data_IF_052707527377
#
_entry.id   IF_052707527377
#
_cell.length_a   1.000
_cell.length_b   1.000
_cell.length_c   1.000
_cell.angle_alpha   90.00
_cell.angle_beta   90.00
_cell.angle_gamma   90.00
#
_symmetry.space_group_name_H-M   'P 1'
#
loop_
_entity.id
_entity.type
_entity.pdbx_description
1 polymer ?
#
# COMPACT_ATOMS: atom_id res chain seq x y z
N UNK A 1 -12.95 62.76 -9.90
CA UNK A 1 -12.13 61.83 -8.80
C UNK A 1 -12.64 60.69 -9.71
N UNK A 2 -11.18 59.94 -9.98
CA UNK A 2 -11.12 58.78 -10.92
C UNK A 2 -10.36 58.03 -9.83
N UNK A 3 -10.88 57.16 -9.08
CA UNK A 3 -10.25 55.93 -8.24
C UNK A 3 -9.37 54.93 -9.66
N UNK A 4 -8.24 55.08 -9.97
CA UNK A 4 -6.86 53.81 -10.44
C UNK A 4 -7.68 52.69 -9.58
N UNK A 5 -7.09 51.48 -10.47
CA UNK A 5 -7.01 49.94 -9.91
C UNK A 5 -6.09 49.94 -9.77
N UNK A 6 -6.08 48.97 -8.23
CA UNK A 6 -4.87 48.33 -7.22
C UNK A 6 -4.56 47.21 -7.93
N UNK A 7 -3.24 47.09 -8.68
CA UNK A 7 -2.73 46.13 -8.99
C UNK A 7 -1.86 45.34 -8.14
N UNK A 8 -2.43 44.14 -7.67
CA UNK A 8 -1.61 43.54 -6.75
C UNK A 8 -0.86 42.29 -7.56
N UNK A 9 0.45 42.85 -7.25
CA UNK A 9 1.46 41.86 -7.80
C UNK A 9 1.37 40.39 -7.04
N UNK A 10 1.19 39.36 -7.88
CA UNK A 10 1.20 38.12 -7.58
C UNK A 10 2.61 37.89 -7.24
N UNK A 11 3.20 37.47 -6.49
CA UNK A 11 4.84 37.65 -5.96
C UNK A 11 5.05 36.02 -6.36
N UNK A 12 6.07 36.47 -7.31
CA UNK A 12 6.43 34.97 -8.04
C UNK A 12 6.54 33.85 -7.19
N UNK A 13 6.08 32.59 -7.04
CA UNK A 13 6.57 31.33 -6.17
C UNK A 13 8.02 31.40 -6.23
N UNK A 14 8.81 31.11 -5.13
CA UNK A 14 10.29 30.77 -5.33
C UNK A 14 10.66 29.79 -5.86
N UNK A 15 11.93 29.53 -7.28
CA UNK A 15 12.18 28.68 -7.76
C UNK A 15 12.31 27.54 -6.97
N UNK A 16 12.35 27.18 -5.64
CA UNK A 16 13.02 25.89 -4.96
C UNK A 16 11.41 25.60 -4.23
N UNK A 17 9.98 26.47 -4.27
CA UNK A 17 9.00 25.87 -3.79
C UNK A 17 8.45 24.08 -4.36
N UNK A 18 8.73 24.17 -5.18
CA UNK A 18 8.57 22.30 -5.45
C UNK A 18 9.02 21.14 -4.64
N UNK A 19 10.66 21.84 -4.88
CA UNK A 19 11.65 20.84 -4.00
C UNK A 19 11.23 20.71 -3.03
N UNK A 20 10.70 21.89 -2.24
CA UNK A 20 10.74 22.18 -0.28
C UNK A 20 8.98 21.38 -0.29
N UNK A 21 8.40 21.16 -1.43
CA UNK A 21 6.92 20.56 -0.71
C UNK A 21 7.31 19.11 -1.08
N UNK A 22 8.15 18.45 -2.11
CA UNK A 22 8.58 17.34 -2.20
C UNK A 22 9.27 16.55 -0.92
N UNK A 23 9.96 17.51 -0.53
CA UNK A 23 11.18 16.99 0.52
C UNK A 23 9.90 16.59 1.71
N UNK A 24 9.25 17.89 2.06
CA UNK A 24 8.20 17.56 3.15
C UNK A 24 7.04 16.98 2.55
N UNK A 25 6.70 16.25 1.75
CA UNK A 25 6.02 15.18 1.49
C UNK A 25 6.68 14.11 1.81
N UNK A 26 7.84 13.94 1.51
CA UNK A 26 8.85 13.10 1.47
C UNK A 26 9.25 12.33 3.52
N UNK A 27 9.30 13.28 3.96
CA UNK A 27 9.74 13.28 5.36
C UNK A 27 8.45 12.98 5.87
N UNK A 28 7.29 13.68 5.67
CA UNK A 28 5.48 13.34 6.42
C UNK A 28 5.68 11.88 5.96
N UNK A 29 5.60 11.24 4.52
CA UNK A 29 5.12 10.24 4.67
C UNK A 29 6.49 8.68 5.25
N UNK A 30 7.69 9.61 5.24
CA UNK A 30 8.52 8.66 5.87
C UNK A 30 7.90 8.67 7.45
N UNK A 31 7.80 9.69 8.44
CA UNK A 31 7.31 9.71 9.88
C UNK A 31 6.00 9.18 9.71
N UNK A 32 5.19 9.04 8.77
CA UNK A 32 3.66 8.11 8.98
C UNK A 32 4.34 6.96 8.66
N UNK A 33 4.98 6.06 7.98
CA UNK A 33 5.39 5.12 7.65
C UNK A 33 5.99 4.41 8.93
N UNK A 34 6.98 5.76 9.53
CA UNK A 34 7.87 5.28 10.74
C UNK A 34 6.88 5.06 11.94
N UNK A 35 5.87 5.99 12.23
CA UNK A 35 4.67 6.03 13.33
C UNK A 35 4.01 4.64 12.90
N UNK A 36 3.80 3.96 11.84
CA UNK A 36 2.89 2.95 11.40
C UNK A 36 3.37 1.85 11.78
N UNK A 37 5.20 1.73 11.68
CA UNK A 37 5.64 0.70 11.87
C UNK A 37 5.77 0.49 13.86
N UNK A 38 6.17 1.39 14.05
CA UNK A 38 6.76 1.67 15.73
C UNK A 38 4.66 1.27 16.63
N UNK A 39 3.87 1.29 15.71
CA UNK A 39 2.55 0.88 16.41
C UNK A 39 2.80 -0.84 16.19
N UNK A 40 3.71 -1.39 15.53
CA UNK A 40 3.38 -2.70 15.57
C UNK A 40 4.00 -3.09 16.66
N UNK A 41 3.67 -4.81 16.88
CA UNK A 41 4.08 -5.26 18.35
C UNK A 41 5.65 -5.87 18.13
N UNK A 42 6.51 -5.72 19.70
CA UNK A 42 7.90 -6.14 18.99
C UNK A 42 8.09 -8.19 18.23
N UNK A 43 8.85 -7.47 17.97
CA UNK A 43 9.27 -9.03 16.96
C UNK A 43 9.70 -10.01 18.22
N UNK A 44 10.50 -9.62 19.11
CA UNK A 44 10.50 -11.05 20.09
C UNK A 44 9.72 -11.28 20.66
N UNK A 45 8.69 -10.54 21.18
CA UNK A 45 7.19 -11.08 21.13
C UNK A 45 6.52 -12.33 20.22
N UNK A 46 6.65 -11.51 19.32
CA UNK A 46 6.04 -12.55 17.97
C UNK A 46 6.64 -13.91 17.89
N UNK A 47 7.94 -13.93 17.84
CA UNK A 47 8.86 -14.78 17.96
C UNK A 47 9.45 -15.89 18.46
N UNK A 48 8.25 -15.71 19.76
CA UNK A 48 8.88 -16.00 21.53
C UNK A 48 9.05 -18.05 21.12
N UNK A 49 9.56 -18.40 21.47
CA UNK A 49 10.15 -19.88 21.21
C UNK A 49 8.83 -20.88 22.21
N UNK A 50 8.73 -20.50 23.21
CA UNK A 50 8.07 -20.52 24.51
C UNK A 50 6.48 -20.91 24.33
N UNK A 51 6.19 -19.47 23.61
CA UNK A 51 4.64 -19.51 23.18
C UNK A 51 4.29 -20.56 22.19
N UNK A 52 4.97 -20.87 21.97
CA UNK A 52 4.84 -21.97 20.55
C UNK A 52 4.00 -23.54 20.76
N UNK A 53 2.95 -23.71 21.16
CA UNK A 53 2.37 -24.97 21.01
C UNK A 53 1.39 -25.74 20.02
N UNK A 54 1.05 -26.87 20.00
CA UNK A 54 0.61 -27.56 18.85
C UNK A 54 -0.85 -27.37 18.69
N UNK A 55 -1.97 -26.86 18.27
CA UNK A 55 -3.31 -26.87 18.61
C UNK A 55 -4.23 -28.60 18.31
N UNK A 56 -4.99 -28.90 19.26
CA UNK A 56 -5.51 -29.59 19.75
C UNK A 56 -6.19 -30.49 18.42
N UNK A 57 -6.99 -29.13 17.88
CA UNK A 57 -8.08 -29.73 16.59
C UNK A 57 -7.57 -28.71 15.67
N UNK A 58 -8.59 -28.37 14.38
CA UNK A 58 -8.78 -27.55 13.72
C UNK A 58 -9.46 -26.32 14.00
N UNK A 59 -10.53 -26.44 15.28
CA UNK A 59 -11.19 -25.35 15.24
C UNK A 59 -10.76 -24.27 16.44
N UNK A 60 -9.94 -25.30 17.35
CA UNK A 60 -8.89 -24.58 18.08
C UNK A 60 -7.57 -23.12 17.14
N UNK A 61 -6.86 -24.31 16.12
CA UNK A 61 -5.98 -23.39 15.08
C UNK A 61 -6.70 -22.43 14.50
N UNK A 62 -7.73 -22.40 13.95
CA UNK A 62 -8.78 -21.56 13.22
C UNK A 62 -8.47 -20.03 14.79
N UNK A 63 -8.88 -20.39 15.69
CA UNK A 63 -9.29 -19.24 17.09
C UNK A 63 -8.44 -18.91 16.99
N UNK A 64 -7.04 -19.39 17.24
CA UNK A 64 -5.70 -19.18 17.73
C UNK A 64 -5.39 -18.03 16.82
N UNK A 65 -5.77 -18.32 15.11
CA UNK A 65 -5.40 -18.11 13.94
C UNK A 65 -5.71 -16.72 13.80
N UNK A 66 -7.21 -16.60 14.24
CA UNK A 66 -7.94 -15.29 14.21
C UNK A 66 -7.33 -13.68 14.86
N UNK A 67 -7.26 -15.09 16.55
CA UNK A 67 -6.88 -13.71 17.67
C UNK A 67 -5.39 -13.12 17.19
N UNK A 68 -4.93 -13.99 16.61
CA UNK A 68 -2.95 -13.86 16.61
C UNK A 68 -3.09 -13.18 15.31
N UNK A 69 -3.87 -13.00 14.35
CA UNK A 69 -4.11 -11.89 12.92
C UNK A 69 -4.41 -11.19 13.49
N UNK A 70 -5.18 -10.80 14.78
CA UNK A 70 -5.66 -9.39 14.64
C UNK A 70 -4.66 -8.86 15.87
N UNK A 71 -3.74 -9.01 16.23
CA UNK A 71 -2.66 -8.84 17.28
C UNK A 71 -1.78 -8.52 16.80
N UNK A 72 -1.35 -9.61 16.01
CA UNK A 72 0.11 -9.36 15.28
C UNK A 72 -0.22 -8.91 13.72
N UNK A 73 -1.11 -8.01 13.17
CA UNK A 73 -1.62 -7.64 11.84
C UNK A 73 -0.79 -6.74 11.10
N UNK A 74 -0.37 -6.25 11.83
CA UNK A 74 1.39 -4.99 11.18
C UNK A 74 2.43 -5.97 10.75
N UNK A 75 2.50 -6.69 11.92
CA UNK A 75 4.00 -7.71 11.65
C UNK A 75 3.77 -8.76 10.89
N UNK A 76 2.52 -9.39 10.53
CA UNK A 76 2.04 -9.90 9.46
C UNK A 76 1.56 -8.99 8.23
N UNK A 77 1.50 -7.70 8.12
CA UNK A 77 1.96 -7.17 6.79
C UNK A 77 3.12 -7.06 6.43
N UNK A 78 4.05 -6.69 7.22
CA UNK A 78 5.14 -6.80 6.98
C UNK A 78 6.01 -8.22 6.47
N UNK A 79 5.99 -8.87 7.10
CA UNK A 79 5.99 -10.04 6.43
C UNK A 79 5.85 -10.68 5.17
N UNK A 80 4.34 -10.24 4.78
CA UNK A 80 3.76 -9.97 3.08
C UNK A 80 4.50 -9.00 2.24
N UNK A 81 4.96 -8.13 3.10
CA UNK A 81 5.65 -7.01 1.82
C UNK A 81 7.04 -7.18 1.75
N UNK A 82 7.57 -8.12 3.02
CA UNK A 82 9.15 -8.26 2.75
C UNK A 82 9.54 -9.76 2.17
N UNK A 83 8.53 -10.73 1.95
CA UNK A 83 8.49 -11.88 1.37
C UNK A 83 8.28 -11.70 -0.17
N UNK A 84 7.52 -10.20 -0.49
CA UNK A 84 7.02 -9.93 -1.61
C UNK A 84 7.79 -8.99 -2.41
N UNK A 85 9.14 -8.36 -1.98
CA UNK A 85 10.14 -7.49 -2.43
C UNK A 85 10.55 -8.69 -2.37
N UNK A 86 11.10 -9.58 -1.71
CA UNK A 86 12.40 -10.48 -1.83
C UNK A 86 11.94 -11.64 -2.91
N UNK A 87 10.94 -12.08 -3.45
CA UNK A 87 10.06 -12.69 -4.41
C UNK A 87 10.19 -12.03 -5.46
N UNK A 88 10.25 -10.54 -6.11
CA UNK A 88 10.27 -9.88 -6.91
C UNK A 88 12.44 -9.87 -7.37
N UNK A 89 12.81 -9.65 -6.17
CA UNK A 89 14.41 -9.27 -6.09
C UNK A 89 15.09 -10.48 -6.53
N UNK A 90 14.19 -11.77 -6.62
CA UNK A 90 14.81 -13.12 -6.63
C UNK A 90 14.68 -12.87 -8.20
N UNK A 91 13.92 -12.47 -8.80
CA UNK A 91 13.32 -12.64 -10.61
C UNK A 91 13.91 -11.17 -11.02
N UNK A 92 15.14 -11.02 -11.40
CA UNK A 92 15.22 -10.00 -12.39
C UNK A 92 14.70 -9.70 -13.47
N UNK A 93 13.91 -10.55 -14.45
CA UNK A 93 13.39 -10.58 -15.40
C UNK A 93 12.14 -9.53 -15.03
N UNK A 94 11.21 -10.30 -14.43
CA UNK A 94 10.14 -9.57 -13.86
C UNK A 94 9.49 -8.32 -13.33
N UNK A 95 11.35 -7.88 -12.48
CA UNK A 95 11.71 -6.42 -12.14
C UNK A 95 11.90 -5.51 -13.39
N UNK A 96 12.57 -5.61 -14.43
CA UNK A 96 12.96 -5.27 -15.55
C UNK A 96 11.56 -4.66 -16.60
N UNK A 97 10.65 -5.99 -16.57
CA UNK A 97 9.66 -6.11 -17.41
C UNK A 97 8.54 -4.69 -16.67
N UNK A 98 8.28 -5.08 -15.39
CA UNK A 98 7.56 -4.01 -14.25
C UNK A 98 8.11 -2.22 -14.58
N UNK A 99 9.67 -2.27 -14.31
CA UNK A 99 10.56 -0.93 -14.56
C UNK A 99 9.89 -0.34 -16.15
N UNK A 100 9.88 -1.25 -17.02
CA UNK A 100 9.45 -1.25 -18.70
C UNK A 100 8.11 -0.49 -18.99
N UNK A 101 7.18 -1.17 -18.34
CA UNK A 101 5.63 -1.43 -17.76
C UNK A 101 5.77 0.53 -17.19
N UNK A 102 5.75 0.66 -16.32
CA UNK A 102 5.78 1.64 -15.34
C UNK A 102 6.92 3.03 -16.24
N UNK A 103 7.72 2.86 -17.07
CA UNK A 103 8.76 4.04 -17.82
C UNK A 103 7.37 4.06 -18.97
N UNK A 104 7.20 3.41 -19.49
CA UNK A 104 6.13 3.13 -20.69
C UNK A 104 4.70 4.19 -20.49
N UNK A 105 3.89 3.59 -19.08
CA UNK A 105 3.06 4.71 -18.53
C UNK A 105 3.26 6.37 -18.26
N UNK A 106 4.84 6.71 -17.41
CA UNK A 106 5.38 7.69 -17.53
C UNK A 106 5.21 8.34 -18.45
N UNK A 107 5.93 7.62 -19.42
CA UNK A 107 6.27 8.43 -20.52
C UNK A 107 5.15 8.99 -21.07
N UNK A 108 4.01 7.81 -21.58
CA UNK A 108 2.83 8.07 -22.21
C UNK A 108 2.18 9.23 -22.07
N UNK A 109 1.89 9.22 -20.28
CA UNK A 109 1.04 10.65 -19.63
C UNK A 109 1.83 11.92 -18.88
N UNK A 110 3.58 11.62 -19.08
CA UNK A 110 3.82 12.38 -18.80
C UNK A 110 4.80 13.69 -19.67
N UNK A 111 5.30 12.76 -20.77
CA UNK A 111 5.70 13.20 -21.98
C UNK A 111 4.66 13.69 -22.41
N UNK A 112 3.22 13.16 -23.32
CA UNK A 112 2.24 13.62 -24.31
C UNK A 112 1.03 13.59 -23.02
N UNK A 113 0.92 14.83 -22.23
CA UNK A 113 -0.20 15.37 -21.96
C UNK A 113 -1.07 15.91 -22.90
N UNK A 114 -1.97 15.29 -23.56
CA UNK A 114 -2.79 15.20 -24.62
C UNK A 114 -3.56 14.35 -25.88
N UNK A 115 -4.00 15.06 -26.67
CA UNK A 115 -4.06 13.78 -27.63
C UNK A 115 -2.73 13.35 -28.47
N UNK A 116 -2.68 11.81 -28.92
CA UNK A 116 -1.35 11.86 -29.35
C UNK A 116 -1.70 11.44 -30.79
N UNK A 117 -0.82 11.99 -31.57
CA UNK A 117 -1.26 12.10 -33.18
C UNK A 117 0.06 10.94 -33.40
N UNK A 118 -0.61 9.47 -34.43
CA UNK A 118 0.21 9.07 -35.23
C UNK A 118 0.03 8.99 -36.51
N UNK A 119 0.38 9.51 -37.69
CA UNK A 119 0.63 9.65 -38.67
C UNK A 119 -1.21 10.38 -39.41
N UNK A 120 -1.03 11.27 -38.77
CA UNK A 120 -2.10 12.36 -38.85
C UNK A 120 -3.46 11.99 -38.16
N UNK A 121 -3.50 10.86 -37.59
CA UNK A 121 -4.90 10.29 -36.74
C UNK A 121 -4.57 10.54 -35.01
N UNK A 122 -5.62 11.31 -34.88
CA UNK A 122 -5.55 12.12 -33.48
C UNK A 122 -6.10 11.04 -32.57
N UNK A 123 -5.00 10.43 -31.44
CA UNK A 123 -5.60 9.24 -30.24
C UNK A 123 -6.14 9.94 -29.55
N UNK A 124 -7.62 9.93 -28.29
CA UNK A 124 -7.78 10.15 -27.44
C UNK A 124 -7.37 9.91 -26.70
N UNK A 125 -7.28 10.51 -25.14
CA UNK A 125 -6.64 10.02 -23.69
C UNK A 125 -7.49 8.60 -23.36
N UNK A 126 -8.49 7.92 -23.86
CA UNK A 126 -9.21 7.28 -23.28
C UNK A 126 -8.26 5.88 -24.28
N UNK A 127 -8.20 6.25 -25.39
CA UNK A 127 -7.75 5.17 -26.36
C UNK A 127 -6.37 4.93 -25.79
N UNK A 128 -5.32 6.07 -24.94
CA UNK A 128 -4.33 5.91 -24.77
C UNK A 128 -4.35 4.99 -23.35
N UNK A 129 -5.23 5.29 -22.80
CA UNK A 129 -5.31 4.33 -21.81
C UNK A 129 -5.62 2.83 -21.80
N UNK A 130 -6.46 2.53 -22.79
CA UNK A 130 -7.13 1.31 -23.09
C UNK A 130 -5.75 0.61 -24.05
N UNK A 131 -4.94 1.33 -24.80
CA UNK A 131 -3.74 0.78 -25.46
C UNK A 131 -2.61 0.30 -24.59
N UNK A 132 -2.52 0.58 -23.12
CA UNK A 132 -1.18 0.83 -22.34
C UNK A 132 -2.09 0.00 -21.28
N UNK A 133 -3.25 -0.10 -21.26
CA UNK A 133 -3.69 -1.62 -20.42
C UNK A 133 -3.63 -2.49 -21.31
N UNK A 134 -3.68 -2.05 -22.51
CA UNK A 134 -4.06 -3.51 -23.01
C UNK A 134 -2.34 -4.41 -23.10
N UNK A 135 -1.37 -3.30 -23.64
CA UNK A 135 -0.15 -3.37 -23.28
C UNK A 135 0.43 -4.31 -22.04
N UNK A 136 0.06 -3.30 -21.08
CA UNK A 136 0.41 -3.92 -19.80
C UNK A 136 -0.20 -5.40 -19.27
N UNK A 137 -1.06 -5.79 -20.12
CA UNK A 137 -1.55 -7.16 -19.88
C UNK A 137 -1.20 -7.88 -20.75
N UNK A 138 -0.69 -7.69 -21.60
CA UNK A 138 0.06 -8.61 -22.39
C UNK A 138 1.38 -9.16 -22.17
N UNK A 139 2.19 -7.77 -21.71
CA UNK A 139 3.01 -7.87 -21.20
C UNK A 139 3.67 -8.77 -20.00
N UNK A 140 2.17 -9.03 -18.61
CA UNK A 140 2.87 -9.03 -17.32
C UNK A 140 1.78 -10.68 -17.34
N UNK A 141 0.64 -11.19 -18.63
CA UNK A 141 0.42 -12.34 -18.33
C UNK A 141 1.00 -13.53 -19.45
N UNK A 142 1.54 -12.74 -20.99
CA UNK A 142 2.37 -13.75 -21.66
C UNK A 142 4.38 -13.09 -22.04
N UNK A 143 4.40 -12.30 -21.55
CA UNK A 143 6.15 -11.89 -21.79
C UNK A 143 6.87 -12.26 -20.48
N UNK A 144 6.28 -12.68 -19.22
CA UNK A 144 6.81 -12.56 -18.22
C UNK A 144 6.22 -13.33 -16.75
N UNK A 145 6.78 -13.27 -16.16
CA UNK A 145 6.78 -14.77 -14.76
C UNK A 145 6.04 -12.98 -13.53
N UNK A 146 5.96 -12.19 -13.58
CA UNK A 146 5.33 -11.03 -12.76
C UNK A 146 3.92 -11.42 -11.95
N UNK A 147 3.31 -12.60 -12.51
CA UNK A 147 1.95 -13.46 -12.31
C UNK A 147 2.43 -14.32 -11.16
N UNK A 148 3.11 -15.52 -11.89
CA UNK A 148 3.25 -16.46 -10.87
C UNK A 148 4.64 -15.89 -9.92
N UNK A 149 5.44 -14.93 -9.92
CA UNK A 149 5.92 -14.61 -8.60
C UNK A 149 4.94 -13.82 -7.66
N UNK A 150 4.05 -13.18 -8.52
CA UNK A 150 3.19 -12.28 -7.18
C UNK A 150 2.37 -13.57 -6.62
N UNK A 151 1.85 -14.43 -7.18
CA UNK A 151 1.10 -15.12 -6.90
C UNK A 151 1.68 -16.18 -5.73
N UNK A 152 2.85 -17.30 -5.97
CA UNK A 152 3.83 -17.43 -5.07
C UNK A 152 4.52 -16.65 -4.05
N UNK A 153 4.47 -15.37 -4.10
CA UNK A 153 4.88 -14.88 -2.81
C UNK A 153 3.68 -14.75 -1.66
N UNK A 154 2.54 -14.30 -2.42
CA UNK A 154 0.79 -14.10 -1.52
C UNK A 154 1.28 -15.46 -0.95
N UNK A 155 1.57 -16.72 -1.38
CA UNK A 155 0.72 -18.14 -0.85
C UNK A 155 1.83 -18.48 -0.10
N UNK A 156 3.27 -17.83 0.19
CA UNK A 156 4.13 -18.19 0.80
C UNK A 156 3.93 -17.46 2.20
N UNK A 157 3.45 -16.23 2.21
CA UNK A 157 3.13 -15.11 3.42
C UNK A 157 1.91 -15.63 3.44
N UNK A 158 1.32 -16.05 2.92
CA UNK A 158 -0.23 -16.97 3.59
C UNK A 158 -0.15 -17.86 4.63
N UNK A 159 0.83 -18.83 3.78
CA UNK A 159 1.14 -19.88 4.51
C UNK A 159 2.47 -19.93 5.98
N UNK A 160 2.79 -19.13 5.90
CA UNK A 160 4.10 -18.66 7.46
C UNK A 160 3.20 -17.62 8.08
N UNK A 161 1.89 -17.14 7.55
CA UNK A 161 1.09 -16.51 9.05
C UNK A 161 0.48 -17.39 9.20
N UNK A 162 -0.40 -18.38 8.54
CA UNK A 162 -1.08 -19.58 8.96
C UNK A 162 -0.58 -20.51 10.30
N UNK A 163 0.97 -20.67 9.77
CA UNK A 163 1.85 -21.40 10.31
C UNK A 163 1.93 -20.84 11.81
N UNK A 164 2.44 -19.55 11.93
CA UNK A 164 2.23 -18.65 12.91
C UNK A 164 1.40 -18.72 13.82
N UNK A 165 -0.22 -18.25 13.42
CA UNK A 165 -1.17 -17.95 13.77
C UNK A 165 -1.84 -19.20 14.49
N UNK A 166 -1.83 -20.30 13.78
CA UNK A 166 -2.22 -21.72 14.34
C UNK A 166 -1.57 -22.16 15.60
N UNK A 167 0.22 -22.08 15.54
CA UNK A 167 0.94 -22.87 16.37
C UNK A 167 1.10 -21.49 17.75
N UNK A 168 0.99 -20.49 17.56
CA UNK A 168 1.26 -19.58 18.90
C UNK A 168 -0.20 -19.37 19.54
N UNK A 169 0.51 -20.10 20.87
CA UNK A 169 -0.68 -19.65 21.83
C UNK A 169 -0.91 -18.42 22.02
N UNK A 170 -2.24 -18.27 22.44
CA UNK A 170 -2.71 -16.73 22.67
C UNK A 170 -2.93 -16.72 23.94
N UNK A 171 -1.64 -16.30 24.45
CA UNK A 171 -1.08 -15.81 25.85
C UNK A 171 -2.49 -15.26 26.34
N UNK A 172 -2.43 -14.82 27.74
CA UNK A 172 -3.79 -14.05 28.73
C UNK A 172 -4.13 -12.71 28.44
N UNK A 173 -3.02 -12.07 27.33
CA UNK A 173 -3.20 -10.74 26.52
C UNK A 173 -4.40 -10.34 26.31
N UNK A 174 -5.67 -11.07 26.37
CA UNK A 174 -7.26 -10.87 26.13
C UNK A 174 -7.60 -10.58 27.64
N UNK A 175 -7.31 -10.42 28.85
CA UNK A 175 -7.84 -10.20 29.58
C UNK A 175 -8.40 -8.52 29.98
N UNK A 176 -7.62 -7.82 29.07
CA UNK A 176 -7.96 -5.87 28.93
C UNK A 176 -9.08 -5.70 28.01
N UNK A 177 -8.69 -6.50 26.77
CA UNK A 177 -9.52 -5.96 25.85
C UNK A 177 -11.08 -6.96 25.46
N UNK A 178 -11.98 -6.46 26.40
CA UNK A 178 -13.12 -6.65 26.81
C UNK A 178 -14.04 -7.11 25.19
N UNK A 179 -14.56 -8.27 25.14
CA UNK A 179 -15.38 -9.54 23.92
C UNK A 179 -15.89 -7.68 23.14
N UNK A 180 -15.27 -7.61 22.24
CA UNK A 180 -15.87 -6.62 21.14
C UNK A 180 -15.39 -7.62 19.92
N UNK A 181 -15.99 -8.51 19.61
CA UNK A 181 -16.20 -9.34 18.28
C UNK A 181 -16.21 -8.32 16.87
N UNK A 182 -15.06 -8.37 16.99
CA UNK A 182 -15.13 -6.82 16.11
C UNK A 182 -14.98 -7.77 14.12
N UNK A 183 -15.76 -8.01 12.96
CA UNK A 183 -15.26 -8.54 11.67
C UNK A 183 -14.02 -8.46 11.38
N UNK A 184 -13.52 -9.06 10.94
CA UNK A 184 -11.57 -8.85 10.50
C UNK A 184 -11.87 -7.55 9.59
N UNK A 185 -11.78 -6.66 9.57
CA UNK A 185 -11.43 -5.42 8.82
C UNK A 185 -9.64 -4.95 8.69
N UNK A 186 -9.48 -5.36 7.41
CA UNK A 186 -7.94 -5.46 7.08
C UNK A 186 -7.41 -3.98 6.93
N UNK A 187 -8.48 -2.92 6.80
CA UNK A 187 -8.70 -1.39 6.83
C UNK A 187 -8.71 -0.93 8.02
N UNK A 188 -8.83 -1.56 9.48
CA UNK A 188 -9.16 -0.86 10.51
C UNK A 188 -7.49 0.09 11.31
N UNK A 189 -6.24 -0.05 10.11
CA UNK A 189 -5.34 0.65 10.65
C UNK A 189 -4.96 1.83 9.13
N UNK A 190 -5.89 1.93 8.84
CA UNK A 190 -6.22 3.19 7.97
C UNK A 190 -6.65 4.14 8.66
N UNK A 191 -6.09 5.46 8.82
CA UNK A 191 -6.76 6.82 9.49
C UNK A 191 -7.69 7.22 8.17
N UNK A 192 -9.37 6.91 8.40
CA UNK A 192 -10.27 7.60 7.14
C UNK A 192 -10.18 9.18 7.76
N UNK A 193 -9.62 9.92 6.97
CA UNK A 193 -10.11 10.99 7.05
C UNK A 193 -11.74 11.57 6.89
N UNK A 194 -12.14 11.86 8.09
CA UNK A 194 -13.19 12.35 8.06
C UNK A 194 -13.69 13.93 7.85
N UNK A 195 -13.83 14.08 6.58
CA UNK A 195 -14.06 15.61 6.62
C UNK A 195 -15.55 15.93 6.97
N UNK A 196 -15.41 16.32 8.38
CA UNK A 196 -16.81 16.87 8.80
C UNK A 196 -17.17 17.70 8.10
N UNK A 197 -17.98 17.84 7.49
CA UNK A 197 -19.28 18.64 7.25
C UNK A 197 -19.14 19.91 8.08
N UNK A 198 -18.78 21.01 7.99
CA UNK A 198 -18.84 22.30 8.59
C UNK A 198 -20.22 22.85 8.78
N UNK A 199 -20.74 22.83 9.90
CA UNK A 199 -21.74 22.99 10.31
C UNK A 199 -21.61 24.43 9.95
N UNK A 200 -22.36 25.08 9.09
CA UNK A 200 -22.94 26.36 9.17
C UNK A 200 -24.03 27.22 9.93
N UNK A 201 -23.29 27.64 11.13
CA UNK A 201 -24.28 28.43 11.97
C UNK A 201 -24.27 29.71 11.27
N UNK A 202 -25.99 29.32 10.85
CA UNK A 202 -26.70 31.08 10.56
C UNK A 202 -26.99 31.76 11.60
N UNK A 203 -26.00 32.61 12.37
CA UNK A 203 -26.98 33.69 13.11
C UNK A 203 -26.96 34.89 12.08
#
# INVERSE_FOLDING_TARGET
MSTAPNFTMATPAPPNANLAAATSTLNKSKEYVLSVLAKGKPWAEMFDKNAVSKPANLGEAVTRMRKNSSYFKLNYVAIILCTTILSFLMHPGSLIVLALILASWAFAFLAYPGTVEINGKSFSEREKIVAMSVLSFVLIFFVTSVGTVFFSAISISLALIALHGAFREPDNLFLDDGEAQSPINPFSFLPIPISTPAVATNV
#
